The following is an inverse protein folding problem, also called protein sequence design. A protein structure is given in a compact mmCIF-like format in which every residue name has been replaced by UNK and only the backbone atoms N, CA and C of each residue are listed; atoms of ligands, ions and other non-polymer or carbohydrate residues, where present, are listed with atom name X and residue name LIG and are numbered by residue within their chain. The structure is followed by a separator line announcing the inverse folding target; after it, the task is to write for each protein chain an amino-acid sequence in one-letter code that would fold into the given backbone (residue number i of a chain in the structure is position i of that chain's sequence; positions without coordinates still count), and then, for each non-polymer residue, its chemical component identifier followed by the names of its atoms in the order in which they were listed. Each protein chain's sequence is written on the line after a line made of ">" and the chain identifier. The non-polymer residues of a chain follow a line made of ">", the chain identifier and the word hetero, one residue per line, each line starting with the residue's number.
data_IF_343697568785
#
_entry.id   IF_343697568785
#
_cell.length_a   1.000
_cell.length_b   1.000
_cell.length_c   1.000
_cell.angle_alpha   90.00
_cell.angle_beta   90.00
_cell.angle_gamma   90.00
#
_symmetry.space_group_name_H-M   'P 1'
#
loop_
_entity.id
_entity.type
_entity.pdbx_description
1 polymer ?
#
# COMPACT_ATOMS: atom_id res chain seq x y z
N UNK A 1 -100.67 -27.09 19.99
CA UNK A 1 -99.80 -27.03 19.06
C UNK A 1 -98.85 -25.86 19.18
N UNK A 2 -97.68 -25.97 19.94
CA UNK A 2 -97.03 -25.05 20.21
C UNK A 2 -95.69 -24.85 19.02
N UNK A 3 -95.79 -23.30 18.58
CA UNK A 3 -94.58 -22.80 17.85
C UNK A 3 -93.96 -22.71 18.23
N UNK A 4 -92.65 -22.95 17.77
CA UNK A 4 -91.37 -22.86 18.17
C UNK A 4 -90.70 -21.67 17.37
N UNK A 5 -90.17 -20.80 17.98
CA UNK A 5 -89.32 -19.84 17.31
C UNK A 5 -87.75 -20.06 17.35
N UNK A 6 -87.74 -19.62 16.37
CA UNK A 6 -86.03 -19.64 16.14
C UNK A 6 -85.35 -18.42 16.34
N UNK A 7 -84.67 -18.23 17.48
CA UNK A 7 -83.57 -17.24 17.44
C UNK A 7 -82.48 -17.04 16.66
N UNK A 8 -82.00 -16.49 15.32
CA UNK A 8 -80.61 -16.40 14.51
C UNK A 8 -80.15 -15.89 15.37
N UNK A 9 -79.00 -16.23 15.80
CA UNK A 9 -78.18 -15.69 16.26
C UNK A 9 -76.85 -14.99 15.52
N UNK A 10 -76.18 -13.71 15.18
CA UNK A 10 -75.63 -12.98 14.22
C UNK A 10 -74.33 -12.85 14.86
N UNK A 11 -73.31 -13.80 14.45
CA UNK A 11 -71.82 -13.54 15.06
C UNK A 11 -71.40 -12.93 13.94
N UNK A 12 -70.99 -11.41 15.03
CA UNK A 12 -70.14 -10.42 14.39
C UNK A 12 -68.55 -10.82 14.50
N UNK A 13 -68.08 -11.51 13.29
CA UNK A 13 -66.49 -11.91 13.85
C UNK A 13 -65.94 -10.34 12.94
N UNK A 14 -65.61 -9.93 14.66
CA UNK A 14 -64.06 -8.89 14.50
C UNK A 14 -62.92 -9.44 12.89
N UNK A 15 -62.78 -8.97 12.31
CA UNK A 15 -61.44 -9.01 11.63
C UNK A 15 -60.05 -8.13 11.94
N UNK A 16 -59.54 -8.86 13.30
CA UNK A 16 -58.42 -7.91 13.63
C UNK A 16 -57.48 -8.01 12.60
N UNK A 17 -57.08 -6.56 11.91
CA UNK A 17 -56.34 -6.83 10.90
C UNK A 17 -55.04 -6.80 11.81
N UNK A 18 -53.65 -7.57 12.07
CA UNK A 18 -52.46 -7.57 12.50
C UNK A 18 -51.97 -6.51 11.67
N UNK A 19 -51.55 -5.13 11.63
CA UNK A 19 -50.62 -4.64 10.49
C UNK A 19 -48.69 -5.06 11.29
N UNK A 20 -48.88 -5.86 10.52
CA UNK A 20 -47.37 -6.45 10.97
C UNK A 20 -46.51 -5.34 10.42
N UNK A 21 -45.30 -4.77 11.04
CA UNK A 21 -44.86 -3.57 10.62
C UNK A 21 -43.54 -4.49 9.74
N UNK A 22 -43.83 -4.12 9.11
CA UNK A 22 -42.83 -4.46 7.46
C UNK A 22 -41.55 -3.98 8.08
N UNK A 23 -40.82 -4.88 8.39
CA UNK A 23 -39.55 -4.30 8.72
C UNK A 23 -38.79 -4.01 7.25
N UNK A 24 -38.61 -2.67 7.40
CA UNK A 24 -37.63 -1.64 6.36
C UNK A 24 -36.30 -2.46 6.79
N UNK A 25 -36.25 -3.39 5.24
CA UNK A 25 -34.74 -3.72 5.04
C UNK A 25 -33.61 -2.44 5.56
N UNK A 26 -32.64 -3.02 6.30
CA UNK A 26 -31.98 -1.66 6.98
C UNK A 26 -30.99 -1.92 5.69
N UNK A 27 -31.16 -0.72 4.56
CA UNK A 27 -29.84 -0.16 3.61
C UNK A 27 -29.23 -0.31 4.10
N UNK A 28 -28.37 -0.78 3.50
CA UNK A 28 -27.01 -0.90 4.23
C UNK A 28 -26.51 -0.01 4.29
N UNK A 29 -25.94 0.07 6.10
CA UNK A 29 -25.09 1.17 6.50
C UNK A 29 -23.89 2.48 5.22
N UNK A 30 -25.16 3.15 5.02
CA UNK A 30 -24.16 4.15 4.67
C UNK A 30 -23.22 4.57 5.36
N UNK A 31 -21.98 4.57 4.85
CA UNK A 31 -21.01 4.82 5.54
C UNK A 31 -20.75 6.24 5.03
N UNK A 32 -20.96 7.06 5.93
CA UNK A 32 -20.72 8.70 6.50
C UNK A 32 -19.27 8.85 5.59
N UNK A 33 -19.32 9.49 4.11
CA UNK A 33 -18.37 9.96 3.65
C UNK A 33 -17.61 10.95 4.38
N UNK A 34 -16.48 10.69 3.99
CA UNK A 34 -14.89 11.74 5.02
C UNK A 34 -15.05 13.22 4.12
N UNK A 35 -14.60 13.99 4.51
CA UNK A 35 -14.19 15.45 4.23
C UNK A 35 -12.83 15.56 4.42
N UNK A 36 -12.05 14.79 4.02
CA UNK A 36 -10.45 14.87 4.26
C UNK A 36 -10.05 16.09 2.66
N UNK A 37 -10.64 17.24 3.18
CA UNK A 37 -9.72 18.33 2.06
C UNK A 37 -8.47 19.61 2.42
N UNK A 38 -7.82 18.71 3.33
CA UNK A 38 -6.57 19.40 4.19
C UNK A 38 -5.26 18.42 3.92
N UNK A 39 -3.87 18.46 3.52
CA UNK A 39 -2.80 17.75 3.51
C UNK A 39 -2.99 16.65 4.59
N UNK A 40 -2.70 15.52 4.02
CA UNK A 40 -2.77 14.08 4.91
C UNK A 40 -2.13 13.42 4.83
N UNK A 41 -1.60 12.02 5.66
CA UNK A 41 -0.68 10.90 5.48
C UNK A 41 -1.51 10.03 5.80
N UNK A 42 -2.00 9.29 4.86
CA UNK A 42 -2.81 7.61 4.80
C UNK A 42 -2.02 6.45 4.96
N UNK A 43 -2.06 5.51 6.29
CA UNK A 43 -1.53 4.88 6.84
C UNK A 43 -2.27 3.62 6.73
N UNK A 44 -1.60 2.68 5.68
CA UNK A 44 -2.72 1.06 5.82
C UNK A 44 -2.08 0.61 7.03
N UNK A 45 -3.00 -0.26 7.48
CA UNK A 45 -3.04 -0.88 8.80
C UNK A 45 -3.42 -2.04 8.57
N UNK A 46 -2.46 -3.16 8.28
CA UNK A 46 -2.61 -4.38 7.65
C UNK A 46 -3.66 -5.44 8.78
N UNK A 47 -3.22 -5.71 9.63
CA UNK A 47 -4.16 -6.41 10.75
C UNK A 47 -5.60 -6.46 10.97
N UNK A 48 -5.64 -4.70 11.12
CA UNK A 48 -7.04 -3.81 10.94
C UNK A 48 -7.17 -3.86 10.04
N UNK A 49 -7.04 -4.09 8.63
CA UNK A 49 -7.54 -3.83 7.37
C UNK A 49 -8.45 -2.28 7.18
N UNK A 50 -7.59 -1.35 7.92
CA UNK A 50 -7.98 -0.09 8.07
C UNK A 50 -6.87 0.96 7.32
N UNK A 51 -7.60 2.49 7.16
CA UNK A 51 -6.55 3.34 6.85
C UNK A 51 -6.56 4.39 7.82
N UNK A 52 -5.60 4.46 8.64
CA UNK A 52 -5.78 6.10 9.75
C UNK A 52 -5.25 7.23 8.49
N UNK A 53 -5.68 8.00 9.10
CA UNK A 53 -5.78 9.61 8.05
C UNK A 53 -5.06 10.56 9.10
N UNK A 54 -3.95 10.84 8.78
CA UNK A 54 -3.24 11.91 9.95
C UNK A 54 -3.11 13.18 9.00
N UNK A 55 -4.00 13.80 9.90
CA UNK A 55 -3.68 15.87 9.30
C UNK A 55 -2.76 16.31 9.81
N UNK A 56 -1.94 16.71 8.75
CA UNK A 56 -0.41 16.74 8.66
C UNK A 56 -0.04 18.07 8.67
N UNK A 57 -0.76 19.24 9.82
CA UNK A 57 -0.85 20.50 10.39
C UNK A 57 -0.74 19.81 11.70
N UNK A 58 -0.74 18.79 12.05
CA UNK A 58 -1.20 18.55 13.73
C UNK A 58 -0.72 17.15 13.96
N UNK A 59 -0.07 16.66 13.40
CA UNK A 59 0.58 15.35 13.33
C UNK A 59 -0.33 14.55 14.58
N UNK A 60 -1.72 14.36 13.98
CA UNK A 60 -2.83 13.78 14.58
C UNK A 60 -3.77 13.18 13.49
N UNK A 61 -4.03 11.33 13.93
CA UNK A 61 -5.18 11.24 13.43
C UNK A 61 -6.54 11.58 13.56
N UNK A 62 -6.86 11.94 12.54
CA UNK A 62 -8.10 12.62 12.64
C UNK A 62 -9.62 11.63 12.16
N UNK A 63 -9.33 10.62 11.11
CA UNK A 63 -10.41 9.90 10.71
C UNK A 63 -9.62 8.02 10.39
N UNK A 64 -10.40 7.34 10.28
CA UNK A 64 -10.26 6.06 10.38
C UNK A 64 -11.06 5.76 9.44
N UNK A 65 -10.60 4.74 8.19
CA UNK A 65 -11.27 4.17 7.40
C UNK A 65 -11.33 2.25 7.22
N UNK A 66 -12.23 2.27 7.44
CA UNK A 66 -12.74 0.16 7.98
C UNK A 66 -12.68 -0.05 5.84
N UNK A 67 -11.74 -1.12 5.83
CA UNK A 67 -11.85 -1.24 4.39
C UNK A 67 -12.69 -2.44 4.55
N UNK A 68 -13.06 -3.36 5.23
CA UNK A 68 -13.87 -4.06 5.78
C UNK A 68 -15.54 -4.00 5.08
N UNK A 69 -16.00 -3.21 5.94
CA UNK A 69 -16.90 -2.84 5.87
C UNK A 69 -17.20 -1.69 5.03
N UNK A 70 -16.42 -1.02 4.48
CA UNK A 70 -16.41 -0.23 2.97
C UNK A 70 -16.81 -0.79 1.74
N UNK A 71 -16.60 -2.12 1.61
CA UNK A 71 -16.17 -2.70 0.15
C UNK A 71 -17.24 -4.03 0.15
N UNK A 72 -17.63 -4.11 1.01
CA UNK A 72 -18.70 -5.65 0.83
C UNK A 72 -18.30 -6.94 0.19
N UNK A 73 -16.57 -6.82 0.29
CA UNK A 73 -15.70 -7.77 0.48
C UNK A 73 -14.42 -8.38 1.50
N UNK A 74 -13.85 -8.94 1.58
CA UNK A 74 -13.28 -9.22 2.63
C UNK A 74 -12.17 -9.14 2.40
N UNK A 75 -11.56 -7.92 2.29
CA UNK A 75 -10.22 -7.05 2.72
C UNK A 75 -9.34 -7.64 3.63
N UNK A 76 -8.27 -8.29 3.45
CA UNK A 76 -7.54 -8.65 5.09
C UNK A 76 -5.98 -8.26 4.02
N UNK A 77 -5.50 -8.15 5.50
CA UNK A 77 -3.73 -7.63 4.76
C UNK A 77 -3.35 -6.89 4.21
N UNK A 78 -4.24 -5.46 4.03
CA UNK A 78 -3.71 -4.55 2.92
C UNK A 78 -2.22 -3.95 2.96
N UNK A 79 -1.62 -3.86 2.39
CA UNK A 79 -0.26 -3.72 2.76
C UNK A 79 0.82 -2.45 1.94
N UNK A 80 0.94 -2.26 0.49
CA UNK A 80 1.35 -0.58 0.40
C UNK A 80 0.00 -0.15 -0.49
N UNK A 81 0.53 1.16 -0.14
CA UNK A 81 -0.50 2.41 -0.93
C UNK A 81 0.41 3.77 -1.81
N UNK A 82 -0.30 3.74 -2.56
CA UNK A 82 0.69 4.71 -3.62
C UNK A 82 -0.74 6.17 -3.58
N UNK A 83 -0.58 6.90 -3.57
CA UNK A 83 -1.63 8.20 -3.93
C UNK A 83 -1.15 8.71 -5.64
N UNK A 84 -2.22 9.18 -6.06
CA UNK A 84 -1.98 9.63 -7.80
C UNK A 84 -3.21 10.96 -7.87
N UNK A 85 -3.06 11.71 -8.14
CA UNK A 85 -3.42 13.25 -8.74
C UNK A 85 -3.51 13.54 -9.85
N UNK A 86 -4.63 13.20 -10.09
CA UNK A 86 -5.29 14.16 -11.71
C UNK A 86 -6.52 14.75 -11.97
N UNK A 87 -5.85 15.94 -12.05
CA UNK A 87 -6.88 17.28 -11.89
C UNK A 87 -7.26 18.07 -10.96
N UNK A 88 -7.96 17.71 -10.68
CA UNK A 88 -8.62 18.00 -8.56
C UNK A 88 -8.97 16.72 -7.96
N UNK A 89 -9.05 15.40 -8.65
CA UNK A 89 -9.06 14.05 -8.06
C UNK A 89 -7.81 13.38 -7.59
N UNK A 90 -8.11 13.44 -6.16
CA UNK A 90 -7.17 12.22 -5.48
C UNK A 90 -7.28 10.78 -4.90
N UNK A 91 -6.66 9.98 -6.04
CA UNK A 91 -6.58 8.38 -5.77
C UNK A 91 -5.83 7.88 -4.70
N UNK A 92 -5.95 6.71 -4.48
CA UNK A 92 -5.37 5.65 -3.65
C UNK A 92 -5.45 4.64 -3.93
N UNK A 93 -4.42 3.89 -4.50
CA UNK A 93 -4.26 2.37 -4.89
C UNK A 93 -3.84 1.63 -4.03
N UNK A 94 -4.09 0.87 -3.42
CA UNK A 94 -3.62 -0.09 -2.41
C UNK A 94 -3.24 -1.16 -2.67
N UNK A 95 -2.24 -2.64 -2.60
CA UNK A 95 -1.85 -3.97 -2.38
C UNK A 95 -2.74 -4.47 -1.40
N UNK A 96 -3.20 -5.73 -1.95
CA UNK A 96 -3.96 -6.64 -0.98
C UNK A 96 -3.56 -8.30 -1.17
N UNK A 97 -2.02 -8.33 -0.41
CA UNK A 97 -2.11 -9.86 -0.76
C UNK A 97 -2.73 -11.07 -0.03
N UNK A 98 -3.34 -10.84 1.24
CA UNK A 98 -4.51 -11.55 1.64
C UNK A 98 -3.61 -11.98 3.23
N UNK A 99 -2.92 -11.73 3.36
CA UNK A 99 -2.45 -12.21 4.05
C UNK A 99 -1.06 -11.74 4.99
N UNK A 100 -0.31 -11.42 6.28
CA UNK A 100 0.47 -10.90 7.11
C UNK A 100 1.93 -11.37 5.97
N UNK A 101 2.82 -10.34 5.26
CA UNK A 101 4.00 -10.34 5.06
C UNK A 101 4.99 -10.15 5.78
N UNK A 102 5.29 -9.27 6.83
CA UNK A 102 5.98 -9.11 7.96
C UNK A 102 6.91 -10.29 8.52
N UNK A 103 6.43 -11.49 8.24
CA UNK A 103 7.58 -12.53 8.57
C UNK A 103 8.65 -12.89 7.11
N UNK A 104 8.11 -12.48 6.37
CA UNK A 104 9.14 -12.15 4.88
C UNK A 104 8.39 -12.15 3.32
N UNK A 105 8.82 -12.09 2.49
CA UNK A 105 8.13 -11.68 1.35
C UNK A 105 8.18 -13.15 -0.03
N UNK A 106 8.99 -14.18 0.33
CA UNK A 106 9.08 -15.73 -0.27
C UNK A 106 7.61 -16.54 -0.06
N UNK A 107 7.63 -17.29 -1.11
CA UNK A 107 6.86 -18.32 -1.09
C UNK A 107 5.57 -18.50 -0.84
N UNK A 108 4.78 -17.23 -1.45
CA UNK A 108 3.12 -17.24 -1.49
C UNK A 108 2.44 -18.58 -1.47
N UNK A 109 1.60 -18.58 -0.96
CA UNK A 109 0.63 -19.93 -0.82
C UNK A 109 0.19 -20.18 -1.91
N UNK A 110 0.00 -21.49 -2.71
CA UNK A 110 -0.65 -21.25 -4.04
C UNK A 110 -2.10 -22.07 -3.42
N UNK A 111 -2.41 -21.10 -4.64
CA UNK A 111 -4.07 -20.65 -4.80
C UNK A 111 -4.63 -19.46 -4.09
N UNK A 112 -3.44 -19.21 -3.05
CA UNK A 112 -4.02 -17.24 -2.73
C UNK A 112 -4.24 -16.59 -3.56
N UNK A 113 -5.14 -15.55 -3.47
CA UNK A 113 -4.99 -14.80 -4.25
C UNK A 113 -5.49 -13.14 -3.32
N UNK A 114 -4.77 -12.26 -5.01
CA UNK A 114 -4.84 -11.09 -4.21
C UNK A 114 -5.80 -9.94 -4.15
N UNK A 115 -5.96 -8.79 -4.22
CA UNK A 115 -6.60 -7.89 -4.25
C UNK A 115 -5.94 -6.67 -5.03
N UNK A 116 -6.45 -5.76 -5.61
CA UNK A 116 -6.46 -3.88 -5.49
C UNK A 116 -7.50 -3.50 -5.36
N UNK A 117 -7.41 -2.71 -4.16
CA UNK A 117 -8.33 -1.84 -4.22
C UNK A 117 -8.15 -0.34 -4.46
N UNK A 118 -9.32 0.56 -5.01
CA UNK A 118 -8.99 2.02 -5.34
C UNK A 118 -9.70 2.53 -4.59
N UNK A 119 -9.60 4.16 -4.24
CA UNK A 119 -10.71 4.56 -2.93
C UNK A 119 -9.77 6.31 -3.77
N UNK A 120 -11.17 6.95 -3.13
CA UNK A 120 -10.83 8.58 -3.08
C UNK A 120 -10.30 8.69 -2.13
N UNK A 121 -9.67 9.54 -1.99
CA UNK A 121 -8.40 9.97 -0.90
C UNK A 121 -9.29 11.38 -0.11
N UNK A 122 -10.01 12.39 -0.87
CA UNK A 122 -10.51 12.84 0.02
C UNK A 122 -12.41 12.70 0.39
N UNK A 123 -12.96 11.36 0.38
CA UNK A 123 -14.00 11.10 0.62
C UNK A 123 -13.91 9.92 1.68
N UNK A 124 -13.07 8.93 1.20
CA UNK A 124 -12.49 8.05 1.78
C UNK A 124 -13.48 6.61 1.35
N UNK A 125 -13.85 7.05 0.58
CA UNK A 125 -14.79 6.08 -0.79
C UNK A 125 -14.09 5.05 -1.50
N UNK A 126 -14.63 3.66 -1.22
CA UNK A 126 -13.92 2.74 -2.23
C UNK A 126 -14.72 2.58 -3.51
N UNK A 127 -14.17 3.40 -4.49
CA UNK A 127 -14.34 3.33 -5.56
C UNK A 127 -14.91 1.72 -6.26
N UNK A 128 -13.65 1.32 -6.16
CA UNK A 128 -13.60 -0.10 -7.06
C UNK A 128 -12.33 -1.01 -5.70
N UNK A 129 -12.98 -2.45 -5.78
CA UNK A 129 -12.39 -3.70 -5.78
C UNK A 129 -11.70 -4.78 -6.41
N UNK A 130 -11.04 -5.38 -6.86
CA UNK A 130 -10.97 -6.47 -7.50
C UNK A 130 -10.26 -7.54 -7.74
N UNK A 131 -10.78 -8.85 -7.81
CA UNK A 131 -9.31 -9.65 -7.01
C UNK A 131 -8.47 -10.08 -7.83
N UNK A 132 -7.27 -10.92 -7.58
CA UNK A 132 -6.23 -10.61 -8.61
C UNK A 132 -6.45 -12.42 -8.56
N UNK A 133 -5.65 -13.34 -9.87
CA UNK A 133 -5.36 -14.55 -9.72
C UNK A 133 -4.64 -15.29 -8.78
N UNK A 134 -3.45 -14.37 -8.56
CA UNK A 134 -2.60 -14.26 -7.34
C UNK A 134 -2.25 -13.79 -6.21
N UNK A 135 -1.90 -13.59 -5.18
CA UNK A 135 -0.98 -13.10 -4.40
C UNK A 135 -0.24 -11.60 -5.17
N UNK A 136 -0.42 -10.06 -4.43
CA UNK A 136 0.19 -9.33 -4.98
C UNK A 136 1.16 -8.35 -3.95
N UNK A 137 1.72 -8.06 -4.18
CA UNK A 137 2.62 -7.03 -2.85
C UNK A 137 1.83 -5.19 -3.00
N UNK A 138 1.83 -5.18 -4.08
CA UNK A 138 1.56 -3.72 -4.44
C UNK A 138 0.70 -3.59 -5.02
N UNK A 139 0.21 -2.12 -5.62
CA UNK A 139 -0.96 -2.17 -6.69
C UNK A 139 -0.03 -0.29 -6.89
N UNK A 140 0.25 0.12 -8.12
CA UNK A 140 0.08 1.62 -8.39
C UNK A 140 -0.26 2.07 -9.30
N UNK A 141 -0.52 3.43 -9.44
CA UNK A 141 -0.98 3.84 -11.08
C UNK A 141 0.14 4.22 -11.60
N UNK A 142 0.09 4.17 -13.04
CA UNK A 142 1.10 4.87 -14.06
C UNK A 142 0.83 6.36 -13.67
N UNK A 143 2.39 6.61 -14.48
CA UNK A 143 2.44 8.45 -14.38
C UNK A 143 1.92 9.16 -14.49
N UNK A 144 0.93 8.74 -15.81
CA UNK A 144 -0.33 9.56 -16.28
C UNK A 144 -1.60 9.31 -15.78
N UNK A 145 -1.99 8.49 -15.05
CA UNK A 145 -2.85 7.75 -13.93
C UNK A 145 -3.64 6.83 -14.91
N UNK A 146 -3.65 6.25 -16.34
CA UNK A 146 -4.44 6.02 -17.16
C UNK A 146 -4.49 4.52 -16.87
N UNK A 147 -3.58 3.54 -16.14
CA UNK A 147 -3.39 2.33 -15.52
C UNK A 147 -3.23 2.01 -14.16
N UNK A 148 -3.20 0.68 -14.28
CA UNK A 148 -3.14 0.57 -12.39
C UNK A 148 -2.14 -0.71 -12.82
N UNK A 149 -1.40 -0.85 -11.90
CA UNK A 149 0.14 -2.04 -12.38
C UNK A 149 0.36 -2.76 -11.03
N UNK A 150 0.08 -4.10 -11.16
CA UNK A 150 0.51 -4.54 -10.07
C UNK A 150 1.24 -6.05 -10.50
N UNK A 151 2.16 -6.37 -9.46
CA UNK A 151 2.72 -8.00 -9.68
C UNK A 151 2.09 -9.02 -9.28
N UNK A 152 2.52 -10.14 -9.22
CA UNK A 152 1.68 -11.53 -9.34
C UNK A 152 2.89 -12.15 -8.86
N UNK A 153 2.93 -12.40 -7.33
CA UNK A 153 3.78 -13.17 -6.59
C UNK A 153 3.77 -14.72 -6.77
N UNK A 154 4.15 -15.61 -7.28
CA UNK A 154 4.28 -16.34 -7.86
C UNK A 154 5.19 -16.85 -8.73
N UNK A 155 5.94 -18.17 -8.83
CA UNK A 155 6.85 -18.44 -10.21
C UNK A 155 6.11 -18.29 -11.69
N UNK A 156 5.26 -17.97 -12.08
CA UNK A 156 4.84 -17.45 -13.13
C UNK A 156 5.25 -16.14 -14.04
N UNK A 157 6.00 -15.30 -13.00
CA UNK A 157 6.67 -14.02 -13.22
C UNK A 157 5.49 -12.75 -14.16
N UNK A 158 4.76 -12.55 -13.46
CA UNK A 158 3.94 -11.40 -14.30
C UNK A 158 3.72 -10.40 -13.65
N UNK A 159 3.21 -9.16 -14.36
CA UNK A 159 3.23 -7.78 -14.06
C UNK A 159 1.39 -8.09 -14.59
N UNK A 160 0.57 -7.38 -14.21
CA UNK A 160 -0.84 -7.39 -14.63
C UNK A 160 -1.19 -5.68 -14.91
N UNK A 161 -1.48 -5.04 -16.03
CA UNK A 161 -1.81 -3.82 -16.24
C UNK A 161 -3.38 -3.91 -16.86
N UNK A 162 -4.00 -2.48 -16.00
CA UNK A 162 -5.47 -3.00 -16.05
C UNK A 162 -5.61 -0.84 -16.49
N UNK A 163 -6.71 -1.22 -17.35
CA UNK A 163 -7.39 0.26 -16.97
C UNK A 163 -7.76 0.60 -16.12
N UNK A 164 -7.25 2.09 -15.98
CA UNK A 164 -7.60 3.18 -14.82
C UNK A 164 -9.39 3.09 -14.09
N UNK A 165 -10.02 3.07 -15.15
CA UNK A 165 -11.26 3.50 -15.42
C UNK A 165 -12.02 2.81 -15.30
N UNK A 166 -11.87 1.79 -16.46
CA UNK A 166 -12.58 0.28 -16.63
C UNK A 166 -12.58 -0.75 -15.62
N UNK A 167 -11.18 -0.58 -14.97
CA UNK A 167 -10.88 -1.58 -13.95
C UNK A 167 -10.78 -2.84 -14.87
N UNK A 168 -10.49 -3.21 -16.06
CA UNK A 168 -10.73 -4.06 -17.26
C UNK A 168 -8.47 -4.63 -17.40
N UNK A 169 -8.51 -5.69 -17.55
CA UNK A 169 -6.78 -6.06 -17.88
C UNK A 169 -6.44 -5.88 -19.46
N UNK A 170 -5.77 -5.00 -19.05
CA UNK A 170 -5.48 -4.36 -20.64
C UNK A 170 -3.93 -5.43 -21.18
N UNK A 171 -2.76 -5.51 -20.13
CA UNK A 171 -1.77 -6.52 -20.44
C UNK A 171 -0.93 -7.12 -19.37
N UNK A 172 -0.66 -8.07 -19.64
CA UNK A 172 0.28 -8.89 -18.85
C UNK A 172 1.88 -8.80 -19.25
N UNK A 173 2.62 -8.37 -18.50
CA UNK A 173 4.05 -8.20 -18.97
C UNK A 173 4.90 -9.59 -18.45
N UNK A 174 6.18 -10.64 -18.97
CA UNK A 174 6.40 -11.43 -18.31
C UNK A 174 7.70 -11.01 -17.69
N UNK A 175 7.80 -11.56 -16.40
CA UNK A 175 8.95 -10.29 -15.91
C UNK A 175 9.88 -11.87 -15.16
N UNK A 176 10.63 -11.43 -14.06
CA UNK A 176 11.61 -12.88 -13.23
C UNK A 176 10.55 -13.28 -12.30
N UNK A 177 10.89 -14.11 -11.89
CA UNK A 177 10.63 -14.98 -11.00
C UNK A 177 10.05 -14.67 -9.52
N UNK A 178 8.60 -14.63 -9.12
CA UNK A 178 8.20 -14.12 -7.85
C UNK A 178 8.21 -12.80 -7.47
N UNK A 179 7.74 -11.74 -8.69
CA UNK A 179 7.79 -10.82 -8.63
C UNK A 179 7.02 -9.83 -7.24
N UNK A 180 7.92 -9.05 -6.87
CA UNK A 180 7.14 -8.44 -5.31
C UNK A 180 6.59 -6.83 -5.91
N UNK A 181 7.32 -6.03 -5.86
CA UNK A 181 6.68 -4.64 -6.05
C UNK A 181 7.38 -4.41 -7.73
N UNK A 182 6.26 -3.30 -8.17
CA UNK A 182 6.18 -2.77 -9.25
C UNK A 182 6.18 -1.13 -8.61
N UNK A 183 7.58 -0.09 -9.32
CA UNK A 183 7.97 1.21 -8.74
C UNK A 183 7.94 1.82 -10.57
N UNK A 184 7.31 3.13 -10.29
CA UNK A 184 8.32 3.96 -11.26
C UNK A 184 9.35 4.76 -10.92
N UNK A 185 10.34 5.18 -11.90
CA UNK A 185 11.45 6.17 -11.73
C UNK A 185 10.79 7.29 -11.21
N UNK A 186 11.46 8.04 -10.72
CA UNK A 186 10.81 9.55 -10.24
C UNK A 186 10.19 10.57 -11.53
N UNK A 187 11.36 10.43 -12.60
CA UNK A 187 10.65 11.11 -14.16
C UNK A 187 9.37 10.08 -14.84
N UNK A 188 8.75 8.88 -14.48
CA UNK A 188 7.80 8.38 -14.90
C UNK A 188 8.23 7.24 -16.09
N UNK A 189 9.48 7.52 -16.57
CA UNK A 189 9.92 6.56 -18.11
C UNK A 189 10.39 5.42 -18.21
N UNK A 190 10.37 4.98 -16.70
CA UNK A 190 10.29 3.10 -16.23
C UNK A 190 10.27 2.86 -15.29
N UNK A 191 9.52 1.68 -15.45
CA UNK A 191 8.64 0.51 -14.42
C UNK A 191 9.67 -0.35 -14.34
N UNK A 192 10.18 -0.42 -12.46
CA UNK A 192 11.01 -1.66 -11.72
C UNK A 192 9.78 -2.46 -10.97
N UNK A 193 10.29 -3.96 -11.51
CA UNK A 193 9.49 -4.98 -10.90
C UNK A 193 10.74 -5.55 -10.27
N UNK A 194 11.01 -5.81 -8.78
CA UNK A 194 12.08 -6.57 -7.89
C UNK A 194 11.34 -8.24 -8.09
N UNK A 195 12.35 -8.93 -8.77
CA UNK A 195 12.10 -10.24 -8.57
C UNK A 195 12.98 -11.07 -8.19
N UNK A 196 11.98 -11.59 -6.63
CA UNK A 196 13.03 -12.42 -5.35
C UNK A 196 13.92 -13.19 -5.77
N UNK A 197 13.00 -14.02 -6.57
CA UNK A 197 13.70 -15.29 -6.72
C UNK A 197 14.60 -15.78 -7.82
N UNK A 198 14.40 -14.88 -9.08
CA UNK A 198 15.30 -14.62 -9.84
C UNK A 198 16.55 -13.74 -9.37
N UNK A 199 16.53 -13.19 -8.16
CA UNK A 199 17.53 -12.05 -7.49
C UNK A 199 17.95 -10.91 -8.83
N UNK A 200 16.99 -10.44 -9.42
CA UNK A 200 16.97 -9.43 -10.59
C UNK A 200 15.88 -8.46 -10.59
N UNK A 201 16.38 -7.38 -10.96
CA UNK A 201 14.99 -6.15 -11.56
C UNK A 201 14.57 -6.57 -12.93
N UNK A 202 13.38 -6.45 -13.41
CA UNK A 202 13.29 -5.82 -14.77
C UNK A 202 12.90 -4.78 -14.53
N UNK A 203 13.01 -4.20 -15.81
CA UNK A 203 13.06 -2.32 -16.27
C UNK A 203 11.90 -2.88 -17.65
N UNK A 204 10.69 -2.24 -17.58
CA UNK A 204 9.47 -2.03 -18.75
C UNK A 204 9.82 -0.63 -18.78
N UNK A 205 9.60 -0.17 -20.42
CA UNK A 205 9.23 0.98 -21.17
C UNK A 205 7.53 0.76 -20.50
N UNK A 206 6.99 1.80 -20.09
CA UNK A 206 5.69 2.04 -19.76
C UNK A 206 4.67 2.28 -21.09
N UNK A 207 5.14 2.71 -21.49
CA UNK A 207 4.64 3.21 -23.03
C UNK A 207 4.19 1.82 -23.87
N UNK A 208 5.24 1.00 -24.06
CA UNK A 208 5.52 -0.05 -25.18
C UNK A 208 5.11 -1.51 -24.43
N UNK A 209 5.15 -1.67 -22.56
CA UNK A 209 5.30 -2.73 -22.06
C UNK A 209 6.03 -3.66 -22.43
N UNK A 210 7.06 -3.75 -23.14
CA UNK A 210 7.99 -3.80 -23.36
C UNK A 210 9.42 -4.08 -21.69
N UNK A 211 9.64 -5.32 -21.51
CA UNK A 211 11.09 -5.36 -20.79
C UNK A 211 12.31 -5.14 -21.41
N UNK A 212 12.92 -3.88 -21.35
CA UNK A 212 13.75 -3.35 -22.10
C UNK A 212 15.04 -3.08 -21.09
N UNK A 213 15.19 -3.94 -19.85
CA UNK A 213 16.55 -4.76 -19.63
C UNK A 213 15.96 -5.58 -18.36
N UNK A 214 16.99 -6.30 -18.09
CA UNK A 214 16.77 -7.02 -16.85
C UNK A 214 18.51 -7.03 -15.92
N UNK A 215 18.20 -6.83 -15.01
CA UNK A 215 19.49 -5.93 -13.73
C UNK A 215 19.81 -6.77 -13.08
N UNK A 216 21.13 -7.63 -12.85
CA UNK A 216 20.93 -8.26 -11.52
C UNK A 216 21.61 -7.82 -10.56
N UNK A 217 21.15 -8.29 -8.99
CA UNK A 217 21.12 -7.39 -7.73
C UNK A 217 21.37 -8.44 -6.95
N UNK A 218 21.43 -8.54 -5.59
CA UNK A 218 21.89 -9.25 -4.86
C UNK A 218 20.71 -10.25 -4.47
N UNK A 219 20.66 -11.00 -3.37
CA UNK A 219 19.86 -11.77 -3.29
C UNK A 219 18.50 -11.61 -2.46
N UNK A 220 16.98 -12.11 -3.40
CA UNK A 220 16.05 -11.64 -2.71
C UNK A 220 15.45 -9.67 -3.02
N UNK A 221 15.40 -9.42 -3.76
CA UNK A 221 15.14 -8.36 -4.16
C UNK A 221 13.65 -8.01 -3.77
N UNK A 222 12.96 -6.85 -3.22
CA UNK A 222 11.72 -7.03 -2.89
C UNK A 222 11.09 -5.66 -3.07
N UNK A 223 11.57 -4.23 -3.12
CA UNK A 223 11.47 -2.71 -3.26
C UNK A 223 12.06 -2.09 -3.89
N UNK A 224 11.87 -1.47 -4.88
CA UNK A 224 12.36 -0.60 -5.89
C UNK A 224 12.34 1.07 -5.33
N UNK A 225 13.14 1.30 -4.88
CA UNK A 225 12.64 3.00 -4.71
C UNK A 225 12.96 3.70 -4.91
N UNK A 226 12.90 4.69 -5.49
CA UNK A 226 12.91 6.01 -6.97
C UNK A 226 13.46 7.09 -5.72
N UNK A 227 14.78 7.60 -6.53
CA UNK A 227 15.26 9.06 -6.28
C UNK A 227 15.26 9.38 -6.88
N UNK A 228 15.68 11.19 -6.69
CA UNK A 228 15.93 12.18 -7.11
C UNK A 228 17.23 12.31 -7.78
N UNK A 229 17.61 12.30 -9.34
CA UNK A 229 19.18 12.37 -9.30
C UNK A 229 19.42 11.31 -10.46
N UNK A 230 17.93 10.43 -10.81
CA UNK A 230 18.51 8.96 -11.46
C UNK A 230 18.58 8.04 -10.96
N UNK A 231 18.57 8.18 -9.52
CA UNK A 231 18.93 6.77 -9.28
C UNK A 231 17.52 6.04 -8.83
N UNK A 232 17.61 4.65 -9.00
CA UNK A 232 17.06 3.68 -8.17
C UNK A 232 17.52 2.88 -7.01
N UNK A 233 17.02 2.40 -5.35
CA UNK A 233 17.64 2.05 -4.57
C UNK A 233 16.46 0.81 -4.63
N UNK A 234 17.12 -0.44 -3.94
CA UNK A 234 16.97 -2.22 -4.12
C UNK A 234 16.85 -2.60 -3.10
N UNK A 235 16.27 -3.05 -2.11
CA UNK A 235 16.72 -3.39 -0.78
C UNK A 235 16.34 -4.86 -1.22
N UNK A 236 17.51 -5.92 -0.55
CA UNK A 236 17.57 -7.10 -1.23
C UNK A 236 17.76 -7.51 0.64
N UNK A 237 16.86 -8.12 0.73
CA UNK A 237 16.25 -8.73 2.12
C UNK A 237 16.86 -9.97 2.38
N UNK A 238 17.22 -10.70 1.75
CA UNK A 238 18.30 -11.77 1.86
C UNK A 238 19.63 -11.68 2.11
N UNK A 239 20.11 -10.97 1.41
CA UNK A 239 21.62 -10.60 1.12
C UNK A 239 22.04 -9.31 2.45
N UNK A 240 20.97 -8.70 3.02
CA UNK A 240 20.51 -7.44 3.94
C UNK A 240 21.68 -6.69 2.92
N UNK A 241 21.28 -5.83 1.82
CA UNK A 241 21.90 -5.20 1.43
C UNK A 241 20.96 -4.45 0.59
N UNK A 242 21.42 -3.17 0.04
CA UNK A 242 20.61 -1.77 -0.81
C UNK A 242 21.77 -2.27 -2.67
N UNK A 243 21.03 -2.35 -3.23
CA UNK A 243 21.56 -2.40 -4.34
C UNK A 243 21.54 -1.06 -5.20
N UNK A 244 21.89 -0.41 -5.66
CA UNK A 244 21.89 1.14 -6.24
C UNK A 244 22.41 1.24 -8.01
N UNK A 245 21.13 1.39 -8.43
CA UNK A 245 20.65 1.35 -9.77
C UNK A 245 20.08 2.83 -11.13
N UNK A 246 21.34 3.13 -11.71
CA UNK A 246 21.13 3.99 -12.49
C UNK A 246 20.51 4.13 -13.13
N UNK A 247 19.39 4.86 -13.18
CA UNK A 247 17.90 5.05 -14.15
C UNK A 247 18.02 5.41 -15.75
N UNK A 248 19.67 6.03 -16.07
CA UNK A 248 19.32 6.26 -17.55
C UNK A 248 19.96 4.92 -17.83
N UNK A 249 20.69 4.81 -17.56
CA UNK A 249 21.93 3.19 -18.15
C UNK A 249 21.66 2.37 -17.92
N UNK A 250 20.19 2.09 -16.85
CA UNK A 250 20.21 0.58 -15.99
C UNK A 250 20.73 0.06 -15.54
N UNK A 251 21.92 0.67 -15.23
CA UNK A 251 23.50 -0.56 -14.71
C UNK A 251 22.92 -0.06 -13.30
N UNK A 252 24.11 -1.51 -12.75
CA UNK A 252 23.80 -1.52 -11.31
C UNK A 252 25.31 -0.95 -11.47
N UNK A 253 25.33 0.40 -9.96
CA UNK A 253 26.56 1.34 -9.82
C UNK A 253 27.16 0.64 -8.67
N UNK A 254 26.45 -0.12 -7.88
CA UNK A 254 27.09 -1.14 -6.77
C UNK A 254 25.99 -1.23 -5.88
N UNK A 255 26.54 -1.67 -4.64
CA UNK A 255 25.68 -2.61 -3.52
C UNK A 255 26.14 -2.11 -2.09
N UNK A 256 25.13 -1.25 -1.29
CA UNK A 256 25.48 -1.02 0.06
C UNK A 256 25.33 -2.27 0.77
N UNK A 257 26.40 -2.53 1.92
CA UNK A 257 26.11 -3.70 2.42
C UNK A 257 25.39 -2.97 4.09
N UNK A 258 24.51 -3.71 4.36
CA UNK A 258 23.82 -3.39 5.40
C UNK A 258 23.90 -4.39 6.89
N UNK A 259 23.76 -4.52 8.27
CA UNK A 259 24.56 -5.39 9.42
C UNK A 259 23.17 -6.20 9.67
N UNK A 260 21.86 -5.57 8.88
CA UNK A 260 20.07 -5.61 9.09
C UNK A 260 19.47 -5.97 7.81
N UNK A 261 18.51 -7.29 7.91
CA UNK A 261 17.45 -6.82 7.05
C UNK A 261 16.65 -5.89 6.73
N UNK A 262 16.89 -5.15 5.69
CA UNK A 262 16.08 -4.07 5.25
C UNK A 262 14.72 -4.48 4.71
N UNK A 263 13.75 -3.69 5.06
CA UNK A 263 12.03 -3.78 5.35
C UNK A 263 11.69 -2.72 4.63
N UNK A 264 12.42 -1.36 4.32
CA UNK A 264 11.60 0.07 3.18
C UNK A 264 13.10 0.32 3.12
N UNK A 265 13.15 1.32 1.69
CA UNK A 265 14.03 2.40 1.76
C UNK A 265 13.91 3.47 1.15
N UNK A 266 13.84 5.13 2.06
CA UNK A 266 13.14 6.25 1.15
C UNK A 266 14.29 7.13 1.23
N UNK A 267 14.42 7.96 -0.30
CA UNK A 267 15.76 8.65 -0.29
C UNK A 267 14.83 10.01 0.12
N UNK A 268 15.44 10.83 0.92
CA UNK A 268 15.28 12.55 1.10
C UNK A 268 16.37 13.05 -0.23
N UNK A 269 15.74 13.85 -0.96
CA UNK A 269 16.37 14.66 -1.81
C UNK A 269 16.81 15.73 -1.30
N UNK A 270 16.39 16.78 0.06
CA UNK A 270 16.67 17.64 0.61
C UNK A 270 18.04 17.50 1.39
N UNK A 271 18.14 16.26 1.74
CA UNK A 271 19.18 15.75 3.19
C UNK A 271 20.32 15.13 2.67
N UNK A 272 19.70 15.10 1.33
CA UNK A 272 20.92 13.73 -0.06
C UNK A 272 20.83 12.60 0.81
N UNK A 273 20.10 11.76 1.86
CA UNK A 273 20.11 10.96 2.30
C UNK A 273 19.78 9.80 2.39
N UNK A 274 19.79 8.71 1.85
CA UNK A 274 18.89 7.12 1.81
C UNK A 274 18.95 6.93 3.25
N UNK A 275 17.67 6.86 3.40
CA UNK A 275 17.24 6.25 4.95
C UNK A 275 16.37 4.67 4.47
N UNK A 276 16.99 3.56 5.24
CA UNK A 276 16.74 2.39 5.56
C UNK A 276 16.10 1.90 6.74
N UNK A 277 14.97 1.42 6.43
CA UNK A 277 14.48 0.67 8.01
C UNK A 277 15.20 -0.87 8.50
N UNK A 278 14.93 -0.95 9.91
CA UNK A 278 15.66 -1.96 10.55
C UNK A 278 14.81 -2.47 11.27
N UNK A 279 13.63 -3.23 11.25
CA UNK A 279 12.67 -3.98 11.45
C UNK A 279 12.75 -4.69 12.77
N UNK A 280 13.67 -5.29 12.73
CA UNK A 280 14.33 -6.20 14.06
C UNK A 280 14.88 -5.31 15.02
N UNK A 281 15.44 -4.10 14.90
CA UNK A 281 15.95 -3.62 15.68
C UNK A 281 15.05 -1.76 16.21
N UNK A 282 13.96 -1.94 15.52
CA UNK A 282 13.16 -0.87 16.00
C UNK A 282 14.05 0.53 15.49
N UNK A 283 14.16 0.95 14.20
CA UNK A 283 15.25 1.68 13.95
C UNK A 283 15.15 2.12 12.55
N UNK A 284 15.50 3.00 12.22
CA UNK A 284 15.78 3.47 10.50
C UNK A 284 17.74 4.17 9.82
N UNK A 285 18.69 3.22 9.80
CA UNK A 285 19.55 3.80 9.76
C UNK A 285 19.48 5.07 7.89
N UNK A 286 20.73 5.69 8.15
CA UNK A 286 20.46 6.76 7.21
C UNK A 286 22.09 6.97 6.49
N UNK A 287 22.11 6.95 5.12
CA UNK A 287 23.58 6.51 4.32
C UNK A 287 23.37 8.30 3.93
N UNK A 288 24.62 8.57 3.59
CA UNK A 288 24.88 9.68 2.50
C UNK A 288 25.73 8.83 1.57
N UNK A 289 25.77 9.94 0.44
CA UNK A 289 26.99 9.56 -1.03
C UNK A 289 27.91 11.00 -0.67
N UNK A 290 29.05 9.81 -0.36
CA UNK A 290 30.13 10.58 -0.49
C UNK A 290 30.96 11.14 -1.74
N UNK A 291 30.27 10.56 -2.73
CA UNK A 291 30.73 10.86 -4.12
C UNK A 291 31.29 9.47 -4.62
N UNK A 292 31.12 9.39 -5.84
CA UNK A 292 30.97 8.10 -6.93
C UNK A 292 30.63 6.72 -6.39
N UNK A 293 29.16 6.77 -6.01
CA UNK A 293 28.20 6.20 -5.32
C UNK A 293 29.08 5.06 -4.47
N UNK A 294 29.83 5.95 -3.57
CA UNK A 294 30.17 5.13 -2.56
C UNK A 294 29.56 5.70 -0.78
N UNK A 295 28.80 5.00 -0.60
CA UNK A 295 27.51 5.27 0.40
C UNK A 295 27.93 4.66 1.44
N UNK A 296 28.21 5.89 3.10
CA UNK A 296 28.45 5.81 4.02
C UNK A 296 27.19 6.12 4.88
N UNK A 297 27.49 5.01 5.89
CA UNK A 297 26.46 5.17 6.70
C UNK A 297 26.96 6.35 7.92
N UNK A 298 25.95 6.60 8.12
CA UNK A 298 26.10 8.35 9.13
C UNK A 298 24.99 8.18 10.63
N UNK A 299 24.06 7.52 10.59
CA UNK A 299 23.77 7.42 11.95
C UNK A 299 22.54 6.17 12.24
N UNK A 300 22.17 6.12 13.37
CA UNK A 300 20.54 5.31 13.08
C UNK A 300 19.75 6.60 14.44
N UNK A 301 18.22 6.53 13.97
CA UNK A 301 17.33 7.15 14.62
C UNK A 301 16.43 5.86 15.28
N UNK A 302 15.96 5.91 16.28
CA UNK A 302 15.28 5.21 16.99
C UNK A 302 13.73 5.62 16.93
N UNK A 303 12.95 4.22 16.21
CA UNK A 303 11.82 4.76 15.81
C UNK A 303 10.92 3.90 17.34
N UNK A 304 9.88 2.88 16.06
CA UNK A 304 9.19 1.97 17.17
C UNK A 304 9.13 0.72 16.71
N UNK A 305 9.07 -0.73 17.50
CA UNK A 305 8.90 -1.75 16.77
C UNK A 305 8.55 -2.27 16.00
N UNK A 306 9.66 -2.94 14.89
CA UNK A 306 8.94 -3.27 13.45
C UNK A 306 9.31 -2.28 12.40
N UNK A 307 10.26 -1.45 12.53
CA UNK A 307 9.96 0.13 11.73
C UNK A 307 9.63 -0.75 9.97
N UNK A 308 8.95 -0.17 9.19
CA UNK A 308 8.30 -0.53 7.99
C UNK A 308 9.20 0.60 6.95
N UNK A 309 7.86 1.20 6.80
CA UNK A 309 7.49 2.20 5.39
C UNK A 309 8.31 3.53 5.98
N UNK A 310 8.60 4.03 5.10
CA UNK A 310 9.42 5.24 5.04
C UNK A 310 8.75 6.57 3.95
N UNK A 311 7.98 7.47 4.57
CA UNK A 311 8.00 8.66 3.50
C UNK A 311 7.96 9.87 4.07
N UNK A 312 8.82 10.89 3.35
CA UNK A 312 9.31 12.33 3.53
C UNK A 312 8.02 13.52 3.44
N UNK A 313 7.61 14.62 4.32
CA UNK A 313 6.82 15.59 4.09
C UNK A 313 8.38 16.75 4.54
N UNK A 314 8.15 17.71 3.43
CA UNK A 314 9.10 18.96 4.30
C UNK A 314 10.08 18.42 5.07
N UNK A 315 10.17 19.00 6.01
CA UNK A 315 11.52 18.73 7.04
C UNK A 315 10.87 17.53 8.11
N UNK A 316 9.99 16.72 7.62
CA UNK A 316 10.05 15.67 8.47
C UNK A 316 9.89 14.15 7.71
N UNK A 317 10.42 13.53 8.70
CA UNK A 317 10.23 11.57 7.97
C UNK A 317 9.06 11.33 8.82
N UNK A 318 8.30 10.58 8.01
CA UNK A 318 7.25 9.53 8.72
C UNK A 318 7.59 8.10 8.44
N UNK A 319 7.58 7.52 9.58
CA UNK A 319 8.15 5.58 9.45
C UNK A 319 6.92 5.05 10.24
N UNK A 320 6.68 4.11 9.74
CA UNK A 320 5.39 3.08 10.52
C UNK A 320 6.23 2.29 11.16
N UNK A 321 5.79 1.85 12.07
CA UNK A 321 6.26 0.55 13.38
C UNK A 321 5.35 -0.24 13.40
N UNK A 322 5.08 -1.30 13.17
CA UNK A 322 4.17 -2.75 13.13
C UNK A 322 4.28 -3.42 14.27
N UNK A 323 5.03 -3.20 14.63
CA UNK A 323 4.97 -4.12 15.99
C UNK A 323 4.88 -3.27 16.97
N UNK A 324 4.42 -1.92 17.22
CA UNK A 324 4.63 -0.55 17.91
C UNK A 324 2.58 -0.47 17.42
N UNK A 325 2.17 -0.09 16.28
CA UNK A 325 1.11 0.35 15.78
C UNK A 325 1.12 1.44 15.97
N UNK A 326 2.29 2.41 15.53
CA UNK A 326 2.61 4.17 15.28
C UNK A 326 3.16 4.39 13.84
N UNK A 327 3.06 5.58 14.05
CA UNK A 327 4.01 6.39 13.12
C UNK A 327 5.10 7.31 13.95
N UNK A 328 6.51 7.20 13.47
CA UNK A 328 7.61 7.96 13.67
C UNK A 328 7.62 9.22 13.62
N UNK A 329 7.11 10.62 13.85
CA UNK A 329 7.56 11.29 13.11
C UNK A 329 8.98 12.39 13.26
N UNK A 330 9.72 12.43 12.50
CA UNK A 330 11.15 12.69 12.95
C UNK A 330 11.40 13.92 11.88
N UNK A 331 12.41 14.71 12.93
CA UNK A 331 12.94 15.95 11.84
C UNK A 331 13.95 15.34 11.07
N UNK A 332 13.85 15.91 10.01
CA UNK A 332 14.96 15.15 9.29
C UNK A 332 16.76 15.83 9.13
N UNK A 333 16.75 17.17 9.35
CA UNK A 333 17.73 17.96 9.96
C UNK A 333 18.39 17.78 11.23
N UNK A 334 17.79 17.28 12.32
CA UNK A 334 18.40 16.84 13.59
C UNK A 334 18.30 15.65 13.82
N UNK A 335 17.78 14.49 13.10
CA UNK A 335 17.30 12.99 13.40
C UNK A 335 16.54 12.56 14.51
N UNK A 336 16.14 13.64 15.07
CA UNK A 336 15.32 13.51 16.38
C UNK A 336 13.80 12.75 16.18
N UNK A 337 13.72 11.55 16.59
CA UNK A 337 12.22 11.87 16.84
C UNK A 337 11.31 13.03 17.48
N UNK A 338 10.04 12.94 16.91
CA UNK A 338 9.41 14.52 17.12
C UNK A 338 8.94 14.07 18.12
N UNK A 339 7.54 12.55 17.91
CA UNK A 339 6.32 12.31 18.33
C UNK A 339 6.35 10.52 17.77
N UNK A 340 5.91 9.98 18.40
CA UNK A 340 5.06 8.86 18.09
C UNK A 340 3.44 8.73 17.57
N UNK A 341 2.59 8.55 16.64
CA UNK A 341 1.38 9.32 16.30
C UNK A 341 0.79 7.21 16.53
N UNK A 342 -0.15 7.40 17.55
CA UNK A 342 -1.14 5.96 17.48
C UNK A 342 -1.72 5.91 16.36
N UNK A 343 -1.63 4.52 15.28
CA UNK A 343 -2.38 3.97 13.89
C UNK A 343 -3.18 2.99 14.71
N UNK A 344 -3.88 2.14 13.46
CA UNK A 344 -4.29 1.04 13.38
C UNK A 344 -3.23 -0.03 13.30
N UNK A 345 -3.63 -1.44 13.97
CA UNK A 345 -2.74 -2.29 14.06
C UNK A 345 -2.09 -2.85 12.79
N UNK A 346 -0.44 -3.05 13.10
CA UNK A 346 0.16 -3.45 12.17
C UNK A 346 0.18 -2.24 10.85
N UNK A 347 0.85 -0.95 10.73
CA UNK A 347 1.08 -0.20 10.19
C UNK A 347 2.18 -0.17 9.01
N UNK A 348 1.67 -0.58 8.01
CA UNK A 348 2.58 -0.50 6.43
C UNK A 348 3.09 0.08 5.92
N UNK A 349 2.50 0.49 4.06
CA UNK A 349 2.31 1.71 3.27
C UNK A 349 1.98 2.92 4.33
N UNK A 350 2.86 3.74 3.93
CA UNK A 350 1.95 5.55 4.08
C UNK A 350 2.46 6.00 2.96
N UNK A 351 1.42 6.95 2.08
CA UNK A 351 1.63 8.34 1.60
C UNK A 351 0.86 9.47 2.01
N UNK A 352 1.04 10.45 1.39
CA UNK A 352 0.60 11.83 1.28
C UNK A 352 -0.56 12.11 0.26
N UNK A 353 -0.98 13.09 0.52
CA UNK A 353 -1.89 13.71 0.19
C UNK A 353 -1.54 15.18 0.20
N UNK A 354 -0.98 16.40 -0.83
CA UNK A 354 -0.69 17.34 -0.44
C UNK A 354 -1.96 18.34 -0.79
#
# INVERSE_FOLDING_TARGET
>A
MKQLKSNAAILLVMAVIFAIPSCKKDDGMSMTEKNIDYPAAYVVNGESSTISVIKLSTNTVTDSIDLMNSSGSMIMWPHHIYHHQSGGDHHLAIGVPGMDLSAGHTGGMPGMKGMVVIMDAVTGAIKKNFELPVMNHNAVFSPDGTEIWTSQMDMSGKVLVYNATTYTLKNTITVGDEPAEVTFSADGTKAYVCNGMSNTVSVINPSTKAVIATINVESNPVGAWPASGGKMFVDNEDSRSISVIDVTTNANLGTIILNFKPGYAAFNATANELWVSDATNGKVAYYVDMGGNTWMKHGEIVTGADAHAIAFNGAYGYVTNQGANTVSVINVSTHAKVKDIPVGKKPNGIVFKL
#
